data_IF_525992511276
#
_entry.id   IF_525992511276
#
_cell.length_a   1.000
_cell.length_b   1.000
_cell.length_c   1.000
_cell.angle_alpha   90.00
_cell.angle_beta   90.00
_cell.angle_gamma   90.00
#
_symmetry.space_group_name_H-M   'P 1'
#
loop_
_entity.id
_entity.type
_entity.pdbx_description
1 polymer ?
#
# COMPACT_ATOMS: atom_id res chain seq x y z
N UNK A 1 -2.87 -26.91 75.08
CA UNK A 1 -2.82 -27.95 73.43
C UNK A 1 -2.65 -25.70 72.57
N UNK A 2 -1.77 -25.52 72.30
CA UNK A 2 -1.17 -24.31 71.31
C UNK A 2 -2.12 -24.87 70.22
N UNK A 3 -2.90 -24.22 69.70
CA UNK A 3 -3.32 -24.03 68.11
C UNK A 3 -2.69 -23.33 67.34
N UNK A 4 -1.67 -23.59 66.48
CA UNK A 4 -0.77 -23.05 65.36
C UNK A 4 -2.10 -22.94 64.22
N UNK A 5 -1.92 -21.42 64.10
CA UNK A 5 -2.79 -21.16 62.63
C UNK A 5 -2.22 -20.31 61.81
N UNK A 6 -1.67 -21.47 60.52
CA UNK A 6 -1.04 -21.22 59.27
C UNK A 6 -2.03 -20.27 59.01
N UNK A 7 -1.33 -18.62 58.59
CA UNK A 7 -2.21 -17.46 57.61
C UNK A 7 -1.30 -18.28 56.04
N UNK A 8 -2.00 -18.64 55.32
CA UNK A 8 -1.92 -18.99 53.74
C UNK A 8 -1.86 -17.40 53.20
N UNK A 9 -0.49 -16.54 52.86
CA UNK A 9 -0.37 -15.64 52.26
C UNK A 9 -0.78 -15.84 50.48
N UNK A 10 -1.88 -16.00 50.19
CA UNK A 10 -1.88 -16.36 48.44
C UNK A 10 -1.21 -14.36 47.99
N UNK A 11 -0.45 -15.07 47.31
CA UNK A 11 0.16 -13.68 46.69
C UNK A 11 -0.21 -13.66 44.86
N UNK A 12 -1.55 -12.76 44.64
CA UNK A 12 -1.83 -12.38 43.63
C UNK A 12 -1.18 -11.59 42.70
N UNK A 13 -0.31 -12.36 41.60
CA UNK A 13 0.80 -11.50 40.48
C UNK A 13 -0.72 -11.06 39.97
N UNK A 14 -0.79 -10.07 39.82
CA UNK A 14 -1.36 -9.16 38.86
C UNK A 14 -0.51 -9.57 37.27
N UNK A 15 -1.12 -10.21 36.59
CA UNK A 15 -0.17 -10.12 34.77
C UNK A 15 -1.19 -9.22 34.20
N UNK A 16 -0.61 -7.89 34.21
CA UNK A 16 -1.09 -6.77 33.14
C UNK A 16 -0.94 -7.50 31.79
N UNK A 17 -2.11 -7.57 31.66
CA UNK A 17 -2.12 -7.66 30.00
C UNK A 17 -2.29 -6.62 29.21
N UNK A 18 -0.57 -6.57 28.93
CA UNK A 18 -0.36 -5.04 28.27
C UNK A 18 -1.20 -5.25 26.74
N UNK A 19 -2.51 -4.95 26.67
CA UNK A 19 -3.59 -4.57 25.59
C UNK A 19 -2.20 -4.07 24.36
N UNK A 20 -1.63 -4.67 22.89
CA UNK A 20 -0.82 -3.96 22.19
C UNK A 20 -1.79 -2.90 21.62
N UNK A 21 -0.90 -1.88 21.74
CA UNK A 21 -1.41 -0.56 21.14
C UNK A 21 -1.84 -0.81 19.78
N UNK A 22 -2.37 -1.16 19.05
CA UNK A 22 -2.07 -1.18 17.51
C UNK A 22 -2.18 0.34 17.13
N UNK A 23 -1.25 0.76 16.55
CA UNK A 23 -1.07 2.07 16.07
C UNK A 23 -1.57 2.15 14.72
N UNK A 24 -1.04 1.21 14.16
CA UNK A 24 -1.91 0.95 12.55
C UNK A 24 -3.08 0.08 12.20
N UNK A 25 -4.21 0.49 11.73
CA UNK A 25 -5.04 -0.49 11.47
C UNK A 25 -5.32 -0.52 9.88
N UNK A 26 -5.83 -1.98 9.53
CA UNK A 26 -6.56 -2.32 8.18
C UNK A 26 -7.23 -1.29 7.86
N UNK A 27 -7.15 -0.74 6.92
CA UNK A 27 -7.66 0.32 6.18
C UNK A 27 -8.75 -0.30 4.96
N UNK A 28 -10.12 0.41 6.16
CA UNK A 28 -11.19 -0.60 5.39
C UNK A 28 -11.52 -0.05 3.77
N UNK A 29 -11.85 -1.19 2.62
CA UNK A 29 -11.62 -0.78 1.17
C UNK A 29 -12.76 0.11 1.29
N UNK A 30 -12.85 1.33 0.39
CA UNK A 30 -13.92 2.12 -0.27
C UNK A 30 -15.05 0.99 -1.29
N UNK A 31 -14.93 0.53 -1.48
CA UNK A 31 -15.90 -0.57 -2.19
C UNK A 31 -16.18 -2.14 -1.53
N UNK A 32 -17.09 -3.01 -1.89
CA UNK A 32 -17.50 -4.45 -1.48
C UNK A 32 -16.23 -5.14 -2.82
N UNK A 33 -15.52 -6.15 -2.02
CA UNK A 33 -14.90 -6.55 -2.60
C UNK A 33 -14.45 -7.36 -4.01
N UNK A 34 -16.00 -7.97 -4.33
CA UNK A 34 -16.46 -7.75 -5.94
C UNK A 34 -16.42 -6.90 -6.44
N UNK A 35 -16.59 -5.58 -6.47
CA UNK A 35 -16.94 -4.42 -7.13
C UNK A 35 -15.60 -3.74 -8.33
N UNK A 36 -14.86 -4.82 -8.21
CA UNK A 36 -13.65 -4.45 -9.42
C UNK A 36 -14.08 -5.24 -10.36
N UNK A 37 -14.66 -6.66 -10.15
CA UNK A 37 -14.73 -7.43 -11.07
C UNK A 37 -15.29 -6.74 -12.51
N UNK A 38 -14.53 -7.45 -13.47
CA UNK A 38 -13.94 -8.42 -13.73
C UNK A 38 -12.30 -8.10 -13.86
N UNK A 39 -12.16 -6.80 -13.80
CA UNK A 39 -10.72 -6.44 -13.64
C UNK A 39 -9.75 -7.51 -12.33
N UNK A 40 -10.54 -7.05 -11.63
CA UNK A 40 -9.72 -7.92 -10.34
C UNK A 40 -10.88 -8.71 -9.44
N UNK A 41 -10.63 -10.01 -9.88
CA UNK A 41 -11.95 -10.91 -8.64
C UNK A 41 -11.90 -10.37 -6.94
N UNK A 42 -13.06 -10.55 -6.20
CA UNK A 42 -13.73 -10.78 -5.54
C UNK A 42 -12.61 -11.47 -4.43
N UNK A 43 -11.79 -12.49 -5.27
CA UNK A 43 -10.89 -14.01 -4.20
C UNK A 43 -9.35 -13.13 -4.14
N UNK A 44 -8.63 -12.29 -5.28
CA UNK A 44 -7.98 -11.52 -5.33
C UNK A 44 -7.61 -10.97 -4.13
N UNK A 45 -8.83 -9.60 -4.20
CA UNK A 45 -9.31 -8.75 -3.18
C UNK A 45 -9.16 -9.56 -1.72
N UNK A 46 -10.08 -10.39 -1.50
CA UNK A 46 -9.62 -11.28 -0.32
C UNK A 46 -8.71 -11.57 0.36
N UNK A 47 -7.98 -12.33 -0.52
CA UNK A 47 -6.82 -12.21 -0.12
C UNK A 47 -5.08 -11.43 0.00
N UNK A 48 -5.41 -10.17 -0.81
CA UNK A 48 -4.41 -9.33 -1.32
C UNK A 48 -4.49 -8.59 -0.04
N UNK A 49 -6.05 -8.23 0.37
CA UNK A 49 -6.51 -6.92 1.18
C UNK A 49 -6.43 -7.34 2.85
N UNK A 50 -7.68 -8.64 2.67
CA UNK A 50 -7.81 -9.59 3.72
C UNK A 50 -6.59 -10.40 4.44
N UNK A 51 -5.75 -11.04 3.92
CA UNK A 51 -4.35 -11.68 4.40
C UNK A 51 -2.83 -10.95 4.30
N UNK A 52 -2.62 -10.19 2.79
CA UNK A 52 -1.20 -9.40 2.56
C UNK A 52 -1.15 -8.38 3.52
N UNK A 53 -1.97 -7.81 2.94
CA UNK A 53 -2.15 -6.31 3.88
C UNK A 53 -1.90 -6.42 5.30
N UNK A 54 -3.22 -7.44 5.58
CA UNK A 54 -3.64 -7.16 7.21
C UNK A 54 -1.98 -8.04 7.69
N UNK A 55 -1.13 -8.93 7.01
CA UNK A 55 -0.24 -9.42 8.05
C UNK A 55 0.81 -8.46 7.75
N UNK A 56 0.96 -7.41 6.96
CA UNK A 56 2.04 -6.17 6.90
C UNK A 56 1.89 -5.30 7.93
N UNK A 57 0.47 -5.16 8.25
CA UNK A 57 -0.07 -4.42 9.52
C UNK A 57 0.32 -5.15 10.49
N UNK A 58 0.08 -5.66 11.01
CA UNK A 58 0.12 -6.31 12.54
C UNK A 58 2.19 -6.78 12.47
N UNK A 59 3.08 -7.09 11.40
CA UNK A 59 3.82 -6.93 11.34
C UNK A 59 4.61 -5.57 11.83
N UNK A 60 4.16 -4.55 11.12
CA UNK A 60 4.23 -3.32 11.21
C UNK A 60 4.15 -3.04 12.78
N UNK A 61 3.16 -3.27 13.25
CA UNK A 61 2.57 -2.96 14.88
C UNK A 61 3.44 -3.77 15.77
N UNK A 62 4.13 -5.05 15.68
CA UNK A 62 4.67 -5.84 16.24
C UNK A 62 6.46 -5.10 16.25
N UNK A 63 6.92 -4.76 15.28
CA UNK A 63 8.31 -4.15 14.68
C UNK A 63 8.64 -2.54 15.68
N UNK A 64 7.45 -2.03 15.25
CA UNK A 64 7.13 -0.30 15.84
C UNK A 64 7.36 -0.35 17.40
N UNK A 65 7.00 -1.27 18.14
CA UNK A 65 6.27 -1.35 19.84
C UNK A 65 7.48 -1.00 20.39
N UNK A 66 7.34 -0.12 21.35
CA UNK A 66 8.48 0.23 22.15
C UNK A 66 9.82 0.98 21.61
N UNK A 67 9.80 1.38 20.22
CA UNK A 67 10.89 1.65 19.35
C UNK A 67 10.52 3.39 18.72
N UNK A 68 11.69 3.34 19.09
CA UNK A 68 11.09 5.25 17.99
C UNK A 68 10.29 5.74 17.14
N UNK A 69 10.00 4.24 16.54
CA UNK A 69 8.75 4.49 15.38
C UNK A 69 7.55 5.05 15.89
N UNK A 70 7.72 4.39 17.22
CA UNK A 70 6.06 4.17 17.17
C UNK A 70 5.18 5.73 17.07
N UNK A 71 5.77 6.42 17.47
CA UNK A 71 4.97 7.63 17.25
C UNK A 71 5.47 8.55 15.93
N UNK A 72 5.51 8.05 14.78
CA UNK A 72 5.94 8.34 13.79
C UNK A 72 4.97 8.16 13.20
N UNK A 73 4.53 8.82 11.78
CA UNK A 73 3.53 8.49 10.76
C UNK A 73 4.11 7.37 9.81
N UNK A 74 2.89 7.13 8.95
CA UNK A 74 3.44 6.26 8.26
C UNK A 74 4.63 5.86 7.19
N UNK A 75 4.69 7.39 6.66
CA UNK A 75 5.45 7.86 5.71
C UNK A 75 7.04 8.15 6.14
N UNK A 76 6.85 8.26 7.06
CA UNK A 76 7.94 9.15 8.54
C UNK A 76 9.11 7.71 8.52
N UNK A 77 8.45 6.48 9.06
CA UNK A 77 8.89 5.06 9.11
C UNK A 77 9.43 4.51 7.62
N UNK A 78 8.55 5.34 6.87
CA UNK A 78 8.86 4.34 5.82
C UNK A 78 10.49 5.43 5.28
N UNK A 79 10.21 6.55 5.33
CA UNK A 79 11.42 7.40 4.86
C UNK A 79 12.90 7.80 5.77
N UNK A 80 12.48 6.93 6.88
CA UNK A 80 13.77 6.54 7.82
C UNK A 80 14.30 4.72 8.11
N UNK A 81 13.54 4.52 8.05
CA UNK A 81 13.55 2.71 8.22
C UNK A 81 14.18 2.25 7.77
N UNK A 82 14.83 0.87 7.96
CA UNK A 82 15.34 0.23 7.02
C UNK A 82 15.37 -1.50 7.23
N UNK A 83 15.60 -2.04 6.37
CA UNK A 83 15.38 -3.82 6.59
C UNK A 83 13.78 -4.22 6.52
N UNK A 84 13.87 -5.00 7.51
CA UNK A 84 12.12 -5.49 8.31
C UNK A 84 11.44 -4.68 8.41
N UNK A 85 11.75 -3.63 8.94
CA UNK A 85 10.69 -2.39 9.42
C UNK A 85 10.37 -1.84 8.10
N UNK A 86 11.16 -1.81 7.02
CA UNK A 86 11.51 -0.80 5.94
C UNK A 86 10.09 -1.48 4.99
N UNK A 87 10.34 -2.85 4.79
CA UNK A 87 9.50 -3.49 4.09
C UNK A 87 8.12 -3.56 4.91
N UNK A 88 8.16 -3.85 5.73
CA UNK A 88 6.59 -4.10 6.56
C UNK A 88 5.75 -2.45 6.21
N UNK A 89 6.78 -1.32 6.80
CA UNK A 89 5.61 -0.08 6.52
C UNK A 89 5.49 0.40 5.04
N UNK A 90 6.61 0.17 4.15
CA UNK A 90 6.70 0.36 3.10
C UNK A 90 5.35 -0.25 2.01
N UNK A 91 4.99 -1.72 2.53
CA UNK A 91 4.19 -2.52 1.93
C UNK A 91 2.50 -2.05 2.32
N UNK A 92 2.75 -1.50 3.94
CA UNK A 92 1.73 -1.12 4.51
C UNK A 92 0.91 0.38 3.99
N UNK A 93 1.88 1.00 3.22
CA UNK A 93 1.68 2.35 2.71
C UNK A 93 1.78 2.07 1.36
N UNK A 94 1.95 1.15 0.13
CA UNK A 94 1.76 0.91 -0.88
C UNK A 94 0.69 0.25 -0.69
N UNK A 95 -0.10 -0.66 -0.50
CA UNK A 95 -1.41 -1.11 -0.57
C UNK A 95 -2.70 -0.34 0.06
N UNK A 96 -2.34 0.49 1.32
CA UNK A 96 -3.35 2.01 1.45
C UNK A 96 -3.37 2.54 -0.11
N UNK A 97 -2.32 3.16 -0.28
CA UNK A 97 -2.50 3.79 -1.56
C UNK A 97 -3.22 3.15 -3.10
N UNK A 98 -2.72 1.78 -3.03
CA UNK A 98 -3.38 0.92 -4.15
C UNK A 98 -4.60 0.62 -4.02
N UNK A 99 -5.21 0.53 -2.73
CA UNK A 99 -6.99 0.24 -2.64
C UNK A 99 -7.96 1.24 -2.51
N UNK A 100 -7.00 2.46 -2.15
CA UNK A 100 -8.06 3.74 -2.57
C UNK A 100 -7.70 4.19 -3.58
N UNK A 101 -7.41 3.79 -4.97
CA UNK A 101 -7.01 4.77 -5.82
C UNK A 101 -8.28 3.98 -7.00
N UNK A 102 -8.78 3.03 -6.42
CA UNK A 102 -9.51 1.99 -7.30
C UNK A 102 -11.15 2.64 -6.69
N UNK A 103 -12.24 2.33 -8.08
CA UNK A 103 -13.67 2.57 -8.27
C UNK A 103 -14.05 1.36 -9.08
N UNK A 104 -15.43 1.49 -8.97
CA UNK A 104 -16.31 0.42 -9.95
C UNK A 104 -16.80 1.20 -10.93
N UNK A 105 -16.66 2.84 -10.67
CA UNK A 105 -16.84 4.27 -11.97
C UNK A 105 -15.97 4.36 -12.09
N UNK A 106 -14.59 4.23 -12.04
CA UNK A 106 -13.29 4.57 -12.52
C UNK A 106 -13.08 4.46 -14.34
N UNK A 107 -11.69 4.60 -14.52
CA UNK A 107 -11.33 4.43 -15.75
C UNK A 107 -11.62 5.58 -16.74
N UNK A 108 -12.24 6.84 -16.48
CA UNK A 108 -12.41 7.70 -17.29
C UNK A 108 -10.90 8.63 -17.90
N UNK A 109 -10.13 8.55 -17.28
CA UNK A 109 -8.94 9.13 -17.91
C UNK A 109 -8.65 10.67 -16.32
N UNK A 110 -7.04 11.01 -16.12
CA UNK A 110 -6.91 12.71 -15.56
C UNK A 110 -7.68 13.65 -16.19
N UNK A 111 -8.12 14.59 -15.52
CA UNK A 111 -8.59 15.75 -15.99
C UNK A 111 -7.59 16.78 -15.49
N UNK A 112 -8.04 18.00 -15.43
CA UNK A 112 -7.60 19.44 -15.07
C UNK A 112 -5.84 19.29 -15.55
N UNK A 113 -5.37 19.87 -14.05
CA UNK A 113 -3.60 19.78 -14.38
C UNK A 113 -3.07 18.88 -14.61
N UNK A 114 -3.70 17.54 -13.69
CA UNK A 114 -2.61 16.28 -14.05
C UNK A 114 -2.41 15.42 -15.40
N UNK A 115 -3.75 15.67 -15.93
CA UNK A 115 -3.57 15.89 -17.43
C UNK A 115 -2.57 16.79 -18.09
N UNK A 116 -2.85 18.02 -18.05
CA UNK A 116 -1.97 18.71 -18.65
C UNK A 116 -0.47 18.17 -18.69
N UNK A 117 -0.28 18.02 -16.99
CA UNK A 117 1.06 17.48 -16.67
C UNK A 117 1.73 16.15 -17.25
N UNK A 118 0.72 15.13 -17.69
CA UNK A 118 0.90 14.24 -18.34
C UNK A 118 1.05 14.34 -19.86
N UNK A 119 0.39 15.10 -20.27
CA UNK A 119 0.66 15.42 -21.65
C UNK A 119 1.43 16.36 -22.31
N UNK A 120 1.89 17.32 -21.31
CA UNK A 120 2.98 17.75 -21.26
C UNK A 120 4.32 17.12 -21.33
N UNK A 121 4.37 16.20 -20.55
CA UNK A 121 5.67 15.28 -20.61
C UNK A 121 5.56 14.21 -21.51
N UNK A 122 4.69 13.32 -21.54
CA UNK A 122 4.59 12.48 -22.48
C UNK A 122 3.86 12.46 -23.91
N UNK A 123 3.37 13.78 -24.12
CA UNK A 123 2.60 14.03 -25.86
C UNK A 123 1.02 13.74 -25.44
N UNK A 124 0.79 12.68 -24.91
CA UNK A 124 -0.46 12.63 -24.77
C UNK A 124 -0.53 11.02 -23.63
N UNK A 125 -1.68 11.09 -22.79
CA UNK A 125 -2.02 9.81 -22.00
C UNK A 125 -1.66 8.56 -22.56
N UNK A 126 -2.37 8.17 -23.64
CA UNK A 126 -2.07 6.96 -24.45
C UNK A 126 -0.18 6.46 -23.97
N UNK A 127 0.49 7.34 -24.50
CA UNK A 127 2.02 7.37 -24.49
C UNK A 127 2.20 7.15 -22.94
N UNK A 128 1.98 8.11 -21.99
CA UNK A 128 2.06 7.36 -20.67
C UNK A 128 1.40 6.21 -19.98
N UNK A 129 0.57 6.03 -20.41
CA UNK A 129 0.28 4.46 -19.84
C UNK A 129 0.62 3.82 -20.77
N UNK A 130 1.42 3.50 -22.47
CA UNK A 130 2.42 2.53 -22.51
C UNK A 130 4.35 2.26 -22.16
N UNK A 131 4.55 3.79 -21.32
CA UNK A 131 5.74 3.71 -20.70
C UNK A 131 5.52 3.42 -19.10
N UNK A 132 4.23 4.15 -18.78
CA UNK A 132 4.10 3.33 -17.30
C UNK A 132 3.80 1.61 -17.48
N UNK A 133 3.14 0.98 -17.94
CA UNK A 133 3.22 -0.50 -18.48
C UNK A 133 4.28 -1.01 -18.72
N UNK A 134 4.95 -0.87 -19.21
CA UNK A 134 6.48 -0.84 -19.93
C UNK A 134 7.38 -1.46 -18.51
N UNK A 135 7.21 0.20 -17.86
CA UNK A 135 7.91 0.31 -16.53
C UNK A 135 7.50 -0.98 -15.98
N UNK A 136 6.42 -1.56 -15.20
CA UNK A 136 5.54 -2.38 -14.99
C UNK A 136 5.94 -3.51 -14.64
N UNK A 137 6.09 -4.02 -16.75
CA UNK A 137 6.61 -5.30 -17.32
C UNK A 137 8.00 -5.37 -17.14
N UNK A 138 8.89 -4.66 -17.11
CA UNK A 138 10.24 -4.74 -16.75
C UNK A 138 10.93 -4.65 -15.73
N UNK A 139 10.00 -4.32 -14.49
CA UNK A 139 10.33 -4.65 -13.16
C UNK A 139 10.63 -6.10 -12.94
N UNK A 140 12.37 -6.43 -12.52
CA UNK A 140 12.61 -7.75 -12.40
C UNK A 140 12.03 -8.03 -11.04
N UNK A 141 11.09 -9.56 -10.75
CA UNK A 141 10.39 -9.43 -9.77
C UNK A 141 9.52 -8.94 -9.23
N UNK A 142 9.31 -8.91 -7.75
CA UNK A 142 8.42 -8.34 -7.25
C UNK A 142 8.53 -6.61 -6.85
N UNK A 143 7.24 -6.01 -6.89
CA UNK A 143 7.71 -4.28 -6.31
C UNK A 143 6.85 -3.74 -7.08
N UNK A 144 6.64 -2.70 -7.80
CA UNK A 144 5.69 -1.75 -7.48
C UNK A 144 5.99 -0.72 -8.84
N UNK A 145 5.44 -0.46 -9.82
CA UNK A 145 5.01 1.13 -10.64
C UNK A 145 4.41 2.16 -10.05
N UNK A 146 5.72 3.02 -10.16
CA UNK A 146 4.69 4.36 -9.37
C UNK A 146 4.73 5.38 -10.38
N UNK A 147 3.41 6.49 -10.32
CA UNK A 147 4.12 7.55 -11.06
C UNK A 147 3.83 8.62 -9.50
N UNK A 148 5.21 9.50 -9.40
CA UNK A 148 5.01 10.33 -8.40
C UNK A 148 5.55 11.59 -8.99
N UNK A 149 5.33 12.83 -8.05
CA UNK A 149 5.67 14.26 -8.44
C UNK A 149 7.20 14.24 -7.38
N UNK A 150 7.93 14.86 -7.69
CA UNK A 150 9.06 15.48 -7.49
C UNK A 150 8.54 17.06 -6.52
N UNK A 151 9.52 17.50 -5.56
CA UNK A 151 9.23 18.38 -5.22
C UNK A 151 9.62 19.56 -6.15
N UNK A 152 9.60 19.81 -7.25
CA UNK A 152 9.53 20.92 -8.40
C UNK A 152 7.80 20.86 -9.16
N UNK A 153 7.51 19.94 -8.85
CA UNK A 153 6.04 19.62 -9.42
C UNK A 153 6.08 18.52 -10.73
N UNK A 154 7.37 18.07 -11.41
CA UNK A 154 7.41 17.13 -11.88
C UNK A 154 7.52 15.61 -11.86
N UNK A 155 6.34 15.21 -13.18
CA UNK A 155 6.23 13.70 -12.99
C UNK A 155 7.10 12.94 -12.99
N UNK A 156 7.50 11.49 -12.70
CA UNK A 156 8.19 11.06 -12.29
C UNK A 156 7.63 9.34 -12.33
N UNK A 157 7.87 8.32 -13.53
CA UNK A 157 7.40 7.35 -13.46
C UNK A 157 8.65 6.07 -12.76
N UNK A 158 8.62 5.69 -11.54
CA UNK A 158 9.76 4.59 -10.65
C UNK A 158 9.01 3.80 -10.85
N UNK A 159 10.11 2.76 -10.61
CA UNK A 159 10.12 1.31 -10.28
C UNK A 159 11.15 0.94 -8.95
N UNK A 160 9.86 0.54 -7.76
CA UNK A 160 10.25 0.36 -6.63
C UNK A 160 10.34 -1.25 -6.06
N UNK A 161 11.57 -1.72 -5.92
CA UNK A 161 11.58 -3.41 -5.58
C UNK A 161 10.98 -3.31 -4.23
N UNK A 162 10.55 -4.99 -4.38
CA UNK A 162 10.11 -5.33 -3.45
C UNK A 162 8.51 -4.45 -2.40
N UNK A 163 9.46 -4.09 -1.11
CA UNK A 163 8.73 -3.00 -0.39
C UNK A 163 8.68 -1.85 -0.42
N UNK A 164 9.62 -1.12 -1.53
CA UNK A 164 10.03 0.12 -1.90
C UNK A 164 9.01 0.59 -1.88
N UNK A 165 8.60 2.03 -1.93
CA UNK A 165 8.03 3.27 -2.03
C UNK A 165 8.57 4.73 -2.33
N UNK A 166 8.19 5.73 -3.42
CA UNK A 166 8.71 6.92 -3.63
C UNK A 166 8.47 7.71 -2.57
N UNK A 167 7.96 7.52 -1.54
CA UNK A 167 8.25 8.56 -0.55
C UNK A 167 10.03 8.37 0.46
N UNK A 168 10.63 7.22 0.31
CA UNK A 168 11.79 7.24 0.91
C UNK A 168 13.17 7.50 0.09
N UNK A 169 12.73 8.08 -1.51
CA UNK A 169 13.19 8.74 -2.23
C UNK A 169 12.94 10.28 -2.59
N UNK A 170 12.18 11.04 -1.26
CA UNK A 170 11.12 12.67 -0.85
C UNK A 170 10.54 12.45 -2.33
N UNK A 171 9.72 12.05 -3.10
CA UNK A 171 8.83 11.89 -4.02
C UNK A 171 7.53 11.38 -3.61
N UNK A 172 6.34 12.19 -3.96
CA UNK A 172 5.05 12.20 -3.36
C UNK A 172 4.52 11.13 -4.68
N UNK A 173 3.50 9.66 -4.05
CA UNK A 173 3.06 8.80 -4.35
C UNK A 173 1.83 9.10 -4.99
N UNK A 174 1.45 8.99 -6.48
CA UNK A 174 -0.12 9.61 -6.71
C UNK A 174 -0.52 8.30 -7.30
N UNK A 175 0.13 7.43 -8.12
CA UNK A 175 -0.64 6.35 -8.75
C UNK A 175 0.25 5.19 -8.60
N UNK A 176 0.22 4.00 -8.53
CA UNK A 176 0.64 2.75 -8.22
C UNK A 176 0.26 1.50 -8.55
N UNK A 177 0.68 0.81 -9.52
CA UNK A 177 0.21 -0.93 -9.61
C UNK A 177 1.15 -1.55 -9.13
N UNK A 178 0.66 -2.52 -8.31
CA UNK A 178 1.35 -3.27 -7.88
C UNK A 178 1.84 -4.59 -8.61
N UNK A 179 3.17 -5.12 -9.11
CA UNK A 179 3.70 -6.09 -9.72
C UNK A 179 3.86 -7.38 -8.56
N UNK A 180 3.89 -7.64 -7.58
CA UNK A 180 4.25 -8.52 -7.14
C UNK A 180 2.80 -9.91 -7.28
N UNK A 181 3.30 -10.98 -7.60
CA UNK A 181 2.28 -12.13 -8.17
C UNK A 181 1.23 -12.12 -7.23
N UNK A 182 1.18 -11.78 -6.30
CA UNK A 182 0.24 -12.27 -5.36
C UNK A 182 -1.19 -11.29 -5.81
N UNK A 183 -0.88 -10.37 -6.61
CA UNK A 183 -1.50 -8.72 -6.50
C UNK A 183 -2.63 -9.37 -8.22
N UNK A 184 -2.22 -10.34 -8.83
CA UNK A 184 -2.59 -10.62 -9.76
C UNK A 184 -2.92 -12.08 -10.67
N UNK A 185 -1.96 -13.07 -10.20
CA UNK A 185 -2.04 -14.25 -10.12
C UNK A 185 -2.81 -15.11 -10.43
N UNK A 186 -3.90 -15.23 -9.21
CA UNK A 186 -5.24 -15.79 -9.60
C UNK A 186 -6.16 -15.32 -10.72
N UNK A 187 -5.99 -14.11 -11.20
CA UNK A 187 -7.20 -13.77 -12.47
C UNK A 187 -6.13 -14.11 -13.58
N UNK A 188 -4.63 -13.39 -13.79
CA UNK A 188 -3.97 -13.51 -14.83
C UNK A 188 -3.04 -14.25 -14.69
N UNK A 189 -2.51 -15.16 -13.98
CA UNK A 189 -1.06 -15.95 -13.86
C UNK A 189 0.05 -15.26 -14.21
N UNK A 190 0.88 -15.78 -15.39
CA UNK A 190 1.54 -15.05 -15.80
C UNK A 190 1.79 -13.75 -16.76
N UNK A 191 0.19 -13.62 -17.07
CA UNK A 191 -0.41 -12.53 -17.51
C UNK A 191 0.32 -11.38 -17.42
N UNK A 192 1.27 -10.58 -16.32
CA UNK A 192 1.63 -9.39 -16.00
C UNK A 192 1.06 -8.13 -16.93
N UNK A 193 1.56 -7.93 -17.73
CA UNK A 193 1.02 -6.96 -19.05
C UNK A 193 -0.32 -7.17 -19.01
N UNK A 194 -1.24 -8.17 -19.07
CA UNK A 194 -2.56 -8.07 -19.12
C UNK A 194 -3.36 -7.84 -17.94
N UNK A 195 -2.69 -8.15 -17.07
CA UNK A 195 -3.12 -7.40 -15.78
C UNK A 195 -3.25 -5.88 -15.87
N UNK A 196 -1.56 -5.14 -15.92
CA UNK A 196 -1.45 -3.53 -15.74
C UNK A 196 -1.78 -3.18 -16.67
N UNK A 197 -2.69 -3.65 -18.00
CA UNK A 197 -3.79 -2.89 -18.87
C UNK A 197 -4.97 -3.13 -18.75
N UNK A 198 -5.14 -3.94 -17.74
CA UNK A 198 -6.83 -4.05 -17.23
C UNK A 198 -7.01 -2.93 -16.15
N UNK A 199 -6.00 -2.97 -15.50
CA UNK A 199 -6.05 -1.69 -14.07
C UNK A 199 -6.63 -0.27 -14.57
N UNK A 200 -6.37 0.62 -15.93
CA UNK A 200 -6.53 1.27 -15.92
C UNK A 200 -8.46 1.70 -15.95
N UNK A 201 -9.40 0.54 -16.29
CA UNK A 201 -10.42 0.43 -16.06
C UNK A 201 -10.95 0.98 -15.39
N UNK A 202 -10.15 1.17 -13.66
CA UNK A 202 -10.97 0.86 -12.42
C UNK A 202 -10.11 2.14 -11.79
N UNK A 203 -9.58 2.67 -12.16
CA UNK A 203 -8.95 3.68 -11.65
C UNK A 203 -9.34 4.99 -11.30
N UNK A 204 -9.60 5.61 -10.07
CA UNK A 204 -10.66 6.29 -9.46
C UNK A 204 -9.63 7.86 -9.66
N UNK A 205 -9.50 8.27 -10.30
CA UNK A 205 -8.50 9.42 -11.03
C UNK A 205 -9.25 10.64 -10.07
N UNK A 206 -9.91 10.93 -9.39
CA UNK A 206 -10.39 11.77 -8.11
C UNK A 206 -9.21 11.91 -7.40
N UNK A 207 -9.04 10.73 -6.76
CA UNK A 207 -8.25 10.20 -5.98
C UNK A 207 -6.33 10.48 -6.13
N UNK A 208 -6.29 9.93 -7.29
CA UNK A 208 -4.83 10.29 -8.01
C UNK A 208 -4.36 11.76 -7.94
N UNK A 209 -5.69 12.69 -8.45
CA UNK A 209 -5.95 14.70 -8.92
C UNK A 209 -5.78 14.71 -7.30
N UNK A 210 -6.25 14.43 -6.20
CA UNK A 210 -6.04 14.49 -5.17
C UNK A 210 -4.75 14.86 -4.47
N UNK A 211 -3.92 13.33 -5.04
CA UNK A 211 -2.96 13.34 -4.43
C UNK A 211 -1.96 14.37 -5.05
N UNK A 212 -2.14 14.36 -6.62
CA UNK A 212 -1.06 15.81 -7.66
C UNK A 212 -1.76 16.79 -6.54
N UNK A 213 -2.75 17.66 -5.97
CA UNK A 213 -2.45 18.75 -5.61
C UNK A 213 -2.36 18.70 -4.52
N UNK A 214 -1.98 17.91 -3.10
CA UNK A 214 -1.18 17.69 -2.18
C UNK A 214 0.36 18.66 -2.59
#
# INVERSE_FOLDING_TARGET
MKKIIYSLIILFTAMTINAQNNKFTLLPLPYPAAALEPVISKQTIEFHHGKHLLAYVNNLNNLINGTEYENMTLEDIVAKSEGGLFNNAGQVLNHNLYFTQFSPDGGRGPSGELLQSITGQWGSFENFKKEFEKSGVSLFGSGWVWLSKDSNGKLIITQEPNGSNPVAKGLVPLLGFDVWEHSYYLDYQNRRADHLSELWKIINWKEVEARFEK
#
